data_IF_159733391489
#
_entry.id   IF_159733391489
#
_cell.length_a   1.000
_cell.length_b   1.000
_cell.length_c   1.000
_cell.angle_alpha   90.00
_cell.angle_beta   90.00
_cell.angle_gamma   90.00
#
_symmetry.space_group_name_H-M   'P 1'
#
loop_
_entity.id
_entity.type
_entity.pdbx_description
1 polymer ?
#
# COMPACT_ATOMS: atom_id res chain seq x y z
N UNK A 1 -9.38 -8.92 1.03
CA UNK A 1 -10.65 -8.77 0.30
C UNK A 1 -11.73 -10.33 0.32
N UNK A 2 -13.12 -10.28 -0.44
CA UNK A 2 -13.88 -11.40 -0.08
C UNK A 2 -13.77 -11.91 -1.48
N UNK A 3 -14.02 -13.62 -1.96
CA UNK A 3 -13.34 -14.13 -3.34
C UNK A 3 -14.02 -13.08 -4.47
N UNK A 4 -15.57 -12.61 -4.09
CA UNK A 4 -15.82 -11.81 -5.45
C UNK A 4 -14.50 -10.78 -5.97
N UNK A 5 -14.55 -9.79 -4.72
CA UNK A 5 -13.48 -8.75 -4.84
C UNK A 5 -12.10 -9.28 -5.44
N UNK A 6 -11.58 -10.18 -5.13
CA UNK A 6 -10.59 -10.94 -5.61
C UNK A 6 -10.38 -10.99 -6.88
N UNK A 7 -11.55 -11.68 -7.28
CA UNK A 7 -11.72 -12.34 -9.11
C UNK A 7 -11.74 -10.98 -9.64
N UNK A 8 -12.58 -10.11 -9.36
CA UNK A 8 -12.54 -8.41 -10.30
C UNK A 8 -11.42 -7.85 -10.08
N UNK A 9 -10.38 -8.11 -9.09
CA UNK A 9 -8.83 -7.24 -9.00
C UNK A 9 -8.19 -7.83 -10.01
N UNK A 10 -8.26 -9.11 -10.30
CA UNK A 10 -7.13 -9.77 -10.67
C UNK A 10 -7.65 -9.93 -12.45
N UNK A 11 -9.05 -10.00 -12.68
CA UNK A 11 -9.42 -10.08 -14.21
C UNK A 11 -9.46 -8.52 -14.04
N UNK A 12 -9.53 -7.91 -14.05
CA UNK A 12 -10.03 -6.08 -14.16
C UNK A 12 -9.87 -5.07 -13.82
N UNK A 13 -9.10 -5.06 -12.80
CA UNK A 13 -7.92 -4.53 -12.00
C UNK A 13 -8.99 -3.24 -11.77
N UNK A 14 -10.18 -3.54 -11.56
CA UNK A 14 -11.18 -2.91 -10.87
C UNK A 14 -12.16 -3.62 -9.59
N UNK A 15 -12.79 -2.63 -9.29
CA UNK A 15 -14.07 -2.84 -8.40
C UNK A 15 -15.57 -2.52 -8.58
N UNK A 16 -16.44 -2.96 -8.75
CA UNK A 16 -18.21 -2.33 -9.12
C UNK A 16 -18.83 -2.16 -7.52
N UNK A 17 -18.25 -0.66 -7.56
CA UNK A 17 -19.48 -0.59 -6.82
C UNK A 17 -21.32 -0.48 -6.36
N UNK A 18 -22.02 -0.18 -5.01
CA UNK A 18 -23.25 -0.61 -5.24
C UNK A 18 -24.03 0.44 -6.38
N UNK A 19 -23.43 1.07 -5.88
CA UNK A 19 -24.02 2.13 -6.88
C UNK A 19 -23.58 1.78 -8.42
N UNK A 20 -23.06 0.86 -9.20
CA UNK A 20 -23.03 0.68 -10.06
C UNK A 20 -21.48 1.01 -10.78
N UNK A 21 -20.93 2.61 -10.60
CA UNK A 21 -19.72 2.86 -10.73
C UNK A 21 -18.26 1.88 -10.22
N UNK A 22 -17.35 1.71 -11.24
CA UNK A 22 -16.33 1.52 -11.23
C UNK A 22 -15.51 2.10 -10.68
N UNK A 23 -14.09 1.30 -9.57
CA UNK A 23 -13.11 2.30 -9.05
C UNK A 23 -11.79 1.17 -9.08
N UNK A 24 -11.04 1.62 -9.67
CA UNK A 24 -9.20 0.88 -9.60
C UNK A 24 -9.04 0.14 -8.50
N UNK A 25 -8.52 -1.01 -8.79
CA UNK A 25 -7.81 -1.87 -7.73
C UNK A 25 -7.62 -3.08 -8.48
N UNK A 26 -5.89 -2.68 -8.55
CA UNK A 26 -5.09 -3.49 -9.52
C UNK A 26 -4.21 -4.46 -8.80
N UNK A 27 -4.61 -4.49 -7.39
CA UNK A 27 -3.83 -5.46 -6.46
C UNK A 27 -4.62 -6.20 -5.94
N UNK A 28 -4.22 -7.27 -5.54
CA UNK A 28 -5.26 -8.75 -4.44
C UNK A 28 -4.15 -7.90 -3.23
N UNK A 29 -5.69 -7.28 -2.30
CA UNK A 29 -5.15 -7.10 -1.10
C UNK A 29 -5.96 -8.38 -0.12
N UNK A 30 -5.30 -9.43 0.23
CA UNK A 30 -5.76 -10.80 0.65
C UNK A 30 -5.04 -11.41 1.93
N UNK A 31 -5.36 -12.12 2.90
CA UNK A 31 -5.01 -12.89 4.15
C UNK A 31 -4.80 -14.10 3.62
N UNK A 32 -3.72 -14.71 3.51
CA UNK A 32 -3.78 -16.31 3.59
C UNK A 32 -3.68 -16.77 4.80
N UNK A 33 -4.23 -18.38 4.76
CA UNK A 33 -4.20 -19.07 5.99
C UNK A 33 -4.30 -20.40 5.54
N UNK A 34 -3.45 -21.35 6.16
CA UNK A 34 -3.38 -22.51 6.07
C UNK A 34 -4.21 -23.56 6.32
N UNK A 35 -4.10 -24.79 5.92
CA UNK A 35 -5.13 -25.85 6.62
C UNK A 35 -5.88 -26.05 7.60
N UNK A 36 -4.96 -26.14 8.42
CA UNK A 36 -4.87 -26.06 10.27
C UNK A 36 -6.16 -25.07 10.83
N UNK A 37 -5.37 -24.15 10.39
CA UNK A 37 -6.02 -22.67 10.70
C UNK A 37 -7.44 -22.39 10.04
N UNK A 38 -7.81 -22.89 8.81
CA UNK A 38 -8.85 -22.80 8.32
C UNK A 38 -10.06 -23.99 9.05
N UNK A 39 -9.38 -24.76 9.38
CA UNK A 39 -10.36 -26.47 10.43
C UNK A 39 -10.12 -25.26 11.64
N UNK A 40 -9.60 -25.09 12.67
CA UNK A 40 -9.65 -24.11 13.80
C UNK A 40 -10.93 -23.34 13.99
N UNK A 41 -10.54 -22.17 12.47
CA UNK A 41 -11.73 -21.44 12.22
C UNK A 41 -13.30 -22.11 12.34
N UNK A 42 -13.51 -22.93 11.48
CA UNK A 42 -14.55 -23.81 11.59
C UNK A 42 -15.29 -22.65 10.86
N UNK A 43 -16.85 -22.79 11.65
CA UNK A 43 -17.80 -22.48 11.21
C UNK A 43 -17.81 -21.15 11.83
N UNK A 44 -16.77 -20.37 12.51
CA UNK A 44 -16.59 -19.05 13.11
C UNK A 44 -16.68 -17.90 12.13
N UNK A 45 -17.51 -16.98 12.75
CA UNK A 45 -18.15 -15.85 11.67
C UNK A 45 -16.88 -14.81 12.08
N UNK A 46 -16.39 -14.59 12.92
CA UNK A 46 -15.79 -13.33 13.56
C UNK A 46 -14.09 -13.98 13.88
N UNK A 47 -12.70 -13.57 13.06
CA UNK A 47 -11.41 -13.97 13.85
C UNK A 47 -10.92 -12.86 14.27
N UNK A 48 -9.96 -13.08 15.19
CA UNK A 48 -9.05 -12.51 15.79
C UNK A 48 -7.40 -12.21 14.62
N UNK A 49 -7.15 -11.14 14.69
CA UNK A 49 -5.69 -10.72 14.16
C UNK A 49 -4.89 -10.46 14.88
N UNK A 50 -3.90 -11.35 15.20
CA UNK A 50 -2.91 -11.19 16.16
C UNK A 50 -1.46 -10.44 15.90
N UNK A 51 -1.02 -9.79 15.71
CA UNK A 51 0.90 -9.51 16.19
C UNK A 51 1.70 -10.51 16.22
N UNK A 52 2.74 -10.58 15.86
CA UNK A 52 3.99 -11.52 16.49
C UNK A 52 4.00 -11.26 18.02
N UNK A 53 3.69 -10.25 18.83
CA UNK A 53 3.63 -10.70 20.19
C UNK A 53 2.24 -11.27 21.09
N UNK A 54 1.86 -10.98 20.28
CA UNK A 54 0.17 -12.01 20.43
C UNK A 54 -0.85 -10.75 20.59
N UNK A 55 -0.51 -9.44 20.69
CA UNK A 55 -1.31 -8.66 20.39
C UNK A 55 -2.64 -8.53 19.57
N UNK A 56 -4.13 -8.11 19.99
CA UNK A 56 -4.85 -8.33 19.33
C UNK A 56 -5.09 -6.91 18.24
N UNK A 57 -4.57 -6.88 17.08
CA UNK A 57 -5.14 -5.79 16.56
C UNK A 57 -5.80 -5.39 15.64
N UNK A 58 -6.74 -6.46 15.00
CA UNK A 58 -7.91 -6.40 14.49
C UNK A 58 -8.99 -7.54 14.46
N UNK A 59 -10.05 -7.08 14.38
CA UNK A 59 -11.23 -8.23 14.29
C UNK A 59 -11.71 -8.41 12.78
N UNK A 60 -11.75 -9.70 12.43
CA UNK A 60 -12.36 -9.77 10.65
C UNK A 60 -13.69 -10.49 10.79
N UNK A 61 -14.25 -9.97 10.23
CA UNK A 61 -16.25 -10.30 11.12
C UNK A 61 -16.56 -10.30 9.37
N UNK A 62 -17.75 -11.74 9.61
CA UNK A 62 -18.21 -12.18 8.21
C UNK A 62 -17.59 -13.28 7.73
N UNK A 63 -16.61 -13.52 8.20
CA UNK A 63 -15.08 -14.30 6.97
C UNK A 63 -15.92 -15.37 5.67
N UNK A 64 -15.20 -14.78 5.01
CA UNK A 64 -15.39 -16.08 3.61
C UNK A 64 -13.95 -16.42 3.69
N UNK A 65 -13.62 -17.67 3.50
CA UNK A 65 -13.01 -18.71 3.30
C UNK A 65 -12.78 -18.97 1.87
N UNK A 66 -11.97 -19.01 0.76
CA UNK A 66 -12.04 -19.28 -0.56
C UNK A 66 -10.86 -19.77 -0.81
N UNK A 67 -10.16 -20.39 -1.96
CA UNK A 67 -9.14 -20.98 -2.17
C UNK A 67 -8.12 -19.95 -2.28
N UNK A 68 -6.73 -20.20 -2.47
CA UNK A 68 -5.79 -19.43 -2.93
C UNK A 68 -5.13 -20.16 -4.38
N UNK A 69 -5.45 -19.83 -5.51
CA UNK A 69 -4.94 -20.21 -6.88
C UNK A 69 -3.31 -19.26 -6.76
N UNK A 70 -2.64 -19.99 -6.37
CA UNK A 70 -1.22 -19.33 -6.54
C UNK A 70 -0.93 -19.15 -7.22
N UNK A 71 -0.83 -19.85 -8.47
CA UNK A 71 0.36 -19.94 -9.88
C UNK A 71 -0.49 -18.76 -10.97
N UNK A 72 -2.19 -18.47 -11.08
CA UNK A 72 -3.05 -17.82 -11.64
C UNK A 72 -2.93 -16.14 -11.18
N UNK A 73 -2.94 -16.17 -9.46
CA UNK A 73 -2.49 -14.78 -8.73
C UNK A 73 -1.30 -14.94 -9.27
N UNK A 74 -0.44 -15.09 -9.42
CA UNK A 74 1.00 -14.20 -10.20
C UNK A 74 0.76 -14.16 -10.91
N UNK A 75 0.61 -15.21 -11.90
CA UNK A 75 0.28 -14.48 -13.91
C UNK A 75 -0.46 -13.67 -13.67
N UNK A 76 -1.59 -13.29 -13.44
CA UNK A 76 -2.44 -12.21 -13.71
C UNK A 76 -2.06 -11.11 -12.86
N UNK A 77 -1.11 -10.91 -11.63
CA UNK A 77 -0.53 -9.56 -11.71
C UNK A 77 0.76 -9.66 -12.18
N UNK A 78 1.48 -10.42 -12.34
CA UNK A 78 3.00 -10.10 -12.60
C UNK A 78 2.72 -9.84 -13.74
N UNK A 79 2.06 -10.94 -14.81
CA UNK A 79 2.62 -11.23 -16.15
C UNK A 79 3.15 -12.20 -16.18
N UNK A 80 3.70 -12.98 -14.92
CA UNK A 80 4.55 -14.04 -15.52
C UNK A 80 4.81 -14.71 -14.19
N UNK A 81 5.02 -16.26 -14.12
CA UNK A 81 5.26 -17.44 -13.02
C UNK A 81 6.85 -17.67 -12.35
N UNK A 82 7.95 -16.47 -12.98
CA UNK A 82 9.36 -17.16 -13.14
C UNK A 82 9.24 -17.10 -11.67
N UNK A 83 10.22 -18.08 -11.20
CA UNK A 83 10.96 -18.20 -9.89
C UNK A 83 11.60 -16.77 -9.49
N UNK A 84 11.76 -16.85 -7.91
CA UNK A 84 12.91 -15.41 -7.50
C UNK A 84 12.06 -14.33 -7.85
N UNK A 85 10.99 -14.02 -8.13
CA UNK A 85 10.17 -12.73 -8.31
C UNK A 85 10.13 -12.45 -6.42
N UNK A 86 10.82 -11.55 -5.80
CA UNK A 86 11.01 -11.39 -4.13
C UNK A 86 9.68 -10.82 -3.47
N UNK A 87 8.70 -10.86 -3.96
CA UNK A 87 7.29 -10.53 -3.37
C UNK A 87 6.40 -12.03 -3.27
N UNK A 88 6.56 -12.30 -4.24
CA UNK A 88 6.34 -13.65 -4.22
C UNK A 88 6.77 -14.99 -3.39
N UNK A 89 7.82 -14.93 -3.81
CA UNK A 89 8.82 -15.64 -2.99
C UNK A 89 8.54 -15.42 -1.15
N UNK A 90 8.20 -13.87 -1.24
CA UNK A 90 8.18 -13.65 0.74
C UNK A 90 6.52 -13.99 1.15
N UNK A 91 5.42 -13.49 0.12
CA UNK A 91 4.62 -13.68 0.69
C UNK A 91 3.44 -14.81 -0.09
N UNK A 92 3.37 -14.96 -1.13
CA UNK A 92 2.43 -15.77 -2.26
C UNK A 92 3.06 -17.83 -2.18
N UNK A 93 4.36 -17.44 -2.01
CA UNK A 93 5.13 -19.34 -2.34
C UNK A 93 4.66 -20.21 -1.74
N UNK A 94 5.49 -19.46 -0.48
CA UNK A 94 4.87 -19.99 0.87
C UNK A 94 3.93 -19.94 2.07
N UNK A 95 2.78 -19.35 1.20
CA UNK A 95 1.89 -19.23 2.08
C UNK A 95 0.80 -20.38 1.51
N UNK A 96 -0.43 -20.39 2.78
CA UNK A 96 -1.35 -20.71 3.01
C UNK A 96 -2.19 -21.55 1.43
N UNK A 97 -2.93 -22.48 1.46
CA UNK A 97 -3.25 -22.47 0.34
C UNK A 97 -5.56 -22.46 0.10
N UNK A 98 -5.62 -21.21 1.37
CA UNK A 98 -6.69 -20.57 1.38
C UNK A 98 -6.69 -19.19 1.64
N UNK A 99 -7.40 -18.28 1.41
CA UNK A 99 -7.70 -16.68 1.51
C UNK A 99 -9.04 -16.39 2.37
N UNK A 100 -8.88 -15.73 3.21
CA UNK A 100 -9.83 -15.41 3.90
C UNK A 100 -10.03 -13.61 3.78
N UNK A 101 -11.30 -13.51 3.69
CA UNK A 101 -12.18 -12.56 3.50
C UNK A 101 -12.96 -11.84 4.36
N UNK A 102 -13.57 -10.51 4.37
CA UNK A 102 -14.27 -10.48 5.82
C UNK A 102 -13.98 -8.52 5.62
N UNK A 103 -15.26 -8.44 6.87
CA UNK A 103 -15.31 -6.53 7.06
C UNK A 103 -14.21 -6.37 8.11
N UNK A 104 -12.79 -5.27 8.06
CA UNK A 104 -12.67 -5.79 8.63
C UNK A 104 -12.22 -4.09 9.48
N UNK A 105 -12.25 -4.60 11.31
CA UNK A 105 -12.45 -3.69 12.09
C UNK A 105 -10.59 -3.43 12.77
N UNK A 106 -10.09 -2.60 12.45
CA UNK A 106 -8.83 -2.40 13.11
C UNK A 106 -8.99 -1.70 14.78
N UNK A 107 -8.28 -2.30 15.51
CA UNK A 107 -9.07 -1.70 16.85
C UNK A 107 -7.98 -0.50 17.30
N UNK A 108 -6.87 -0.20 16.57
CA UNK A 108 -5.72 0.94 17.28
C UNK A 108 -5.00 1.41 15.70
N UNK A 109 -4.75 2.47 15.48
CA UNK A 109 -4.15 3.13 14.36
C UNK A 109 -2.51 2.37 14.80
N UNK A 110 -2.25 1.49 13.39
CA UNK A 110 -0.62 1.02 13.40
C UNK A 110 0.59 2.00 13.37
N UNK A 111 1.41 1.64 14.51
CA UNK A 111 2.41 2.31 14.65
C UNK A 111 3.70 1.49 14.67
N UNK A 112 4.81 1.55 13.92
CA UNK A 112 5.64 1.09 14.21
C UNK A 112 7.03 1.11 14.90
N UNK A 113 7.05 2.14 15.35
CA UNK A 113 7.95 2.69 17.00
C UNK A 113 9.28 2.47 16.43
N UNK A 114 9.46 2.51 15.14
CA UNK A 114 10.93 2.32 14.37
C UNK A 114 11.33 3.97 13.80
N UNK A 115 11.17 4.72 14.77
CA UNK A 115 10.94 6.46 14.75
C UNK A 115 10.85 7.10 13.39
N UNK A 116 10.04 6.62 12.97
CA UNK A 116 9.63 7.31 11.67
C UNK A 116 8.11 7.35 11.36
N UNK A 117 7.28 7.08 12.78
CA UNK A 117 5.61 7.04 12.24
C UNK A 117 5.27 8.22 12.33
N UNK A 118 6.01 9.44 12.51
CA UNK A 118 5.63 10.90 12.04
C UNK A 118 5.56 11.35 10.90
N UNK A 119 5.94 10.33 9.97
CA UNK A 119 6.04 10.18 8.72
C UNK A 119 4.73 9.77 8.01
N UNK A 120 4.33 8.76 8.82
CA UNK A 120 3.56 7.71 8.38
C UNK A 120 1.92 8.62 8.34
N UNK A 121 1.76 9.70 7.42
CA UNK A 121 0.53 10.29 7.52
C UNK A 121 -0.65 9.87 7.28
N UNK A 122 -1.99 9.52 7.47
CA UNK A 122 -3.45 8.85 6.90
C UNK A 122 -3.71 9.79 6.06
N UNK A 123 -4.28 9.63 4.66
CA UNK A 123 -4.75 10.06 3.29
C UNK A 123 -5.90 11.70 4.47
N UNK A 124 -6.36 11.17 5.53
CA UNK A 124 -7.03 12.19 6.06
C UNK A 124 -5.93 13.39 6.54
N UNK A 125 -5.02 13.55 7.48
CA UNK A 125 -4.37 13.96 7.96
C UNK A 125 -3.13 14.70 6.40
N UNK A 126 -3.19 13.71 5.67
CA UNK A 126 -2.31 14.62 4.52
C UNK A 126 -3.13 15.59 3.78
N UNK A 127 -4.85 15.33 3.62
CA UNK A 127 -5.52 15.70 3.26
C UNK A 127 -6.24 17.57 4.10
N UNK A 128 -6.11 17.24 5.39
CA UNK A 128 -5.92 18.38 6.22
C UNK A 128 -4.49 19.27 6.13
N UNK A 129 -3.30 18.71 5.71
CA UNK A 129 -2.20 19.49 5.11
C UNK A 129 -2.58 20.02 4.44
N UNK A 130 -2.59 19.70 2.93
CA UNK A 130 -3.02 20.29 2.29
C UNK A 130 -3.81 21.62 1.86
N UNK A 131 -4.94 21.32 2.80
CA UNK A 131 -5.97 22.19 3.07
C UNK A 131 -5.41 23.47 3.71
N UNK A 132 -4.40 23.30 4.49
CA UNK A 132 -3.38 24.41 5.60
C UNK A 132 -2.54 24.99 4.83
N UNK A 133 -2.00 24.32 3.77
CA UNK A 133 -1.30 25.32 2.76
C UNK A 133 -1.76 26.10 2.13
N UNK A 134 -3.33 26.13 1.87
CA UNK A 134 -3.87 26.52 0.70
C UNK A 134 -3.72 25.83 -0.67
N UNK A 135 -3.47 24.75 -0.52
CA UNK A 135 -2.44 24.11 -1.77
C UNK A 135 -3.63 23.96 -2.98
N UNK A 136 -3.40 24.81 -4.26
CA UNK A 136 -4.76 24.62 -5.16
C UNK A 136 -4.62 23.43 -6.10
N UNK A 137 -3.31 22.67 -6.24
CA UNK A 137 -2.78 21.53 -6.90
C UNK A 137 -2.17 20.83 -6.04
N UNK A 138 -2.13 19.56 -6.09
CA UNK A 138 -1.23 18.63 -5.66
C UNK A 138 -0.61 17.87 -6.59
N UNK A 139 0.75 17.49 -6.47
CA UNK A 139 1.33 16.48 -7.64
C UNK A 139 2.49 15.58 -6.84
N UNK A 140 2.06 14.16 -6.62
CA UNK A 140 1.90 12.60 -6.13
C UNK A 140 3.76 12.27 -6.91
N UNK A 141 4.59 12.07 -6.28
CA UNK A 141 5.80 11.47 -6.99
C UNK A 141 6.19 10.47 -5.77
N UNK A 142 5.95 9.23 -6.56
CA UNK A 142 5.81 7.86 -5.64
C UNK A 142 6.90 7.06 -5.85
N UNK A 143 7.85 7.01 -4.71
CA UNK A 143 9.21 6.30 -5.23
C UNK A 143 9.87 5.26 -4.22
N UNK A 144 10.93 4.52 -4.09
CA UNK A 144 11.14 3.39 -3.54
C UNK A 144 13.20 3.42 -3.34
N UNK A 145 13.44 4.54 -4.09
CA UNK A 145 15.04 4.44 -4.22
C UNK A 145 15.17 6.04 -3.78
N UNK A 146 16.29 6.27 -3.85
CA UNK A 146 16.92 7.83 -2.99
C UNK A 146 17.31 8.54 -4.26
N UNK A 147 16.40 9.73 -4.05
CA UNK A 147 16.26 10.77 -4.91
C UNK A 147 17.90 11.31 -5.46
N UNK A 148 18.25 11.63 -7.25
CA UNK A 148 18.73 11.97 -7.61
C UNK A 148 18.16 13.14 -8.57
N UNK A 149 18.98 13.59 -9.20
CA UNK A 149 18.88 14.54 -9.82
C UNK A 149 17.55 14.80 -11.64
N UNK A 150 17.91 13.03 -11.74
CA UNK A 150 16.80 13.30 -12.67
C UNK A 150 15.22 12.63 -11.87
N UNK A 151 15.21 12.18 -10.67
CA UNK A 151 13.90 12.57 -10.21
C UNK A 151 13.68 13.83 -9.75
N UNK A 152 14.21 14.64 -9.51
CA UNK A 152 14.48 16.20 -9.49
C UNK A 152 13.78 17.06 -10.60
N UNK A 153 14.53 16.68 -11.60
CA UNK A 153 13.96 17.42 -12.90
C UNK A 153 12.29 16.89 -13.50
N UNK A 154 12.00 15.75 -12.72
CA UNK A 154 10.40 15.77 -13.06
C UNK A 154 9.60 16.49 -12.09
N UNK A 155 9.95 16.19 -10.81
CA UNK A 155 9.36 17.23 -9.91
C UNK A 155 9.29 19.24 -9.97
N UNK A 156 10.64 19.22 -10.12
CA UNK A 156 10.32 20.56 -11.00
C UNK A 156 9.97 20.95 -12.15
N UNK A 157 10.16 20.35 -12.97
CA UNK A 157 9.11 20.40 -14.01
C UNK A 157 7.92 20.30 -14.23
N UNK A 158 7.25 19.12 -13.71
CA UNK A 158 5.88 19.45 -12.87
C UNK A 158 5.36 20.22 -12.09
N UNK A 159 6.41 21.07 -11.61
CA UNK A 159 5.59 22.15 -10.98
C UNK A 159 5.65 23.67 -12.02
N UNK A 160 6.63 23.87 -12.42
CA UNK A 160 6.69 24.54 -13.68
C UNK A 160 5.53 24.09 -14.38
N UNK A 161 5.18 22.74 -15.25
CA UNK A 161 3.64 23.23 -15.74
C UNK A 161 2.92 23.31 -15.16
N UNK A 162 2.48 23.28 -14.01
CA UNK A 162 1.17 23.54 -13.09
C UNK A 162 1.14 25.36 -12.71
N UNK A 163 2.21 25.43 -12.48
CA UNK A 163 2.44 27.35 -12.33
C UNK A 163 2.20 27.87 -14.00
N UNK A 164 2.72 27.47 -15.14
CA UNK A 164 1.74 27.66 -16.21
C UNK A 164 0.76 27.30 -16.71
N UNK A 165 0.12 26.27 -16.32
CA UNK A 165 -1.30 26.21 -16.70
C UNK A 165 -2.11 26.84 -15.07
N UNK A 166 -1.41 27.97 -14.70
CA UNK A 166 -2.35 28.79 -13.34
C UNK A 166 -2.38 28.51 -12.35
N UNK A 167 -1.99 27.69 -12.15
CA UNK A 167 -2.11 27.22 -10.22
C UNK A 167 -1.38 27.93 -9.49
N UNK A 168 -1.88 28.29 -8.93
CA UNK A 168 -0.59 29.58 -7.77
C UNK A 168 0.51 28.97 -6.77
N UNK A 169 -0.62 28.04 -6.22
CA UNK A 169 0.10 27.08 -4.66
C UNK A 169 0.18 25.54 -5.41
N UNK A 170 1.07 25.00 -6.22
CA UNK A 170 1.09 23.26 -6.59
C UNK A 170 1.62 22.99 -5.97
N UNK A 171 1.40 22.02 -4.24
CA UNK A 171 2.37 21.36 -3.90
C UNK A 171 2.72 19.94 -3.89
N UNK A 172 4.31 19.39 -3.89
CA UNK A 172 4.95 18.41 -3.76
C UNK A 172 4.05 17.44 -3.01
N UNK A 173 3.95 16.15 -3.23
CA UNK A 173 3.74 14.92 -2.27
C UNK A 173 4.76 14.03 -2.40
N UNK A 174 5.48 14.22 -1.93
CA UNK A 174 6.87 13.54 -2.50
C UNK A 174 7.04 11.89 -1.30
N UNK A 175 6.37 10.50 -1.78
CA UNK A 175 6.01 9.70 -1.01
C UNK A 175 6.52 8.51 -1.13
N UNK A 176 7.95 8.62 -0.53
CA UNK A 176 8.54 7.46 -0.36
C UNK A 176 7.84 5.85 -0.15
N UNK A 177 7.37 4.98 -0.10
CA UNK A 177 7.23 3.41 -0.31
C UNK A 177 7.99 3.18 1.26
N UNK A 178 7.49 2.84 2.21
CA UNK A 178 7.81 2.43 3.82
C UNK A 178 7.48 0.70 3.97
N UNK A 179 6.81 0.20 3.01
CA UNK A 179 6.13 -0.96 3.32
C UNK A 179 7.47 -2.22 2.67
N UNK A 180 7.40 -3.14 2.79
CA UNK A 180 8.10 -4.67 2.15
C UNK A 180 8.86 -3.41 0.92
N UNK A 181 10.44 -3.96 0.86
CA UNK A 181 11.33 -3.75 -0.35
C UNK A 181 12.00 -4.75 -0.48
N UNK A 182 12.38 -5.17 -1.57
CA UNK A 182 13.54 -5.95 -2.01
C UNK A 182 14.59 -6.29 -1.44
N UNK A 183 15.47 -7.06 -0.88
CA UNK A 183 16.36 -7.04 -0.12
C UNK A 183 17.95 -6.37 -0.63
N UNK A 184 17.72 -6.13 -1.70
CA UNK A 184 19.46 -4.90 -2.11
C UNK A 184 18.39 -3.86 -2.46
N UNK A 185 17.44 -2.92 -1.94
CA UNK A 185 17.27 -1.83 -1.83
C UNK A 185 17.79 -1.24 -0.90
N UNK A 186 18.00 -0.15 -0.60
CA UNK A 186 18.32 0.90 0.08
C UNK A 186 16.66 0.74 1.40
N UNK A 187 17.59 0.63 2.27
CA UNK A 187 16.52 0.39 3.90
C UNK A 187 16.09 1.79 3.50
N UNK A 188 14.33 2.23 4.61
CA UNK A 188 13.51 3.50 4.88
C UNK A 188 14.77 4.22 5.34
N UNK A 189 14.90 4.20 6.18
CA UNK A 189 15.80 4.92 7.15
C UNK A 189 17.32 5.74 6.52
N UNK A 190 17.39 4.84 5.84
CA UNK A 190 18.50 5.41 4.70
C UNK A 190 17.93 6.57 3.58
N UNK A 191 17.12 5.99 3.18
CA UNK A 191 15.89 6.90 2.40
C UNK A 191 15.72 8.04 2.77
N UNK A 192 14.69 7.94 3.92
CA UNK A 192 14.70 9.22 4.24
C UNK A 192 15.39 10.02 5.10
N UNK A 193 16.21 9.62 5.73
CA UNK A 193 17.83 10.52 5.69
C UNK A 193 18.39 11.36 4.35
N UNK A 194 18.66 10.44 3.73
CA UNK A 194 18.85 10.87 2.25
C UNK A 194 18.05 12.22 1.67
N UNK A 195 16.61 11.74 1.26
CA UNK A 195 15.25 13.00 0.78
C UNK A 195 15.40 13.83 1.50
N UNK A 196 15.76 14.19 3.30
CA UNK A 196 15.69 15.34 3.92
C UNK A 196 16.98 15.77 3.52
N UNK A 197 18.38 15.48 3.19
CA UNK A 197 19.00 16.33 2.81
C UNK A 197 18.91 16.93 1.57
N UNK A 198 18.33 15.98 0.46
CA UNK A 198 17.57 16.70 -1.01
C UNK A 198 16.85 18.12 -0.79
N UNK A 199 15.97 17.40 0.39
CA UNK A 199 14.96 19.02 0.40
C UNK A 199 15.36 20.58 1.12
N UNK A 200 16.59 20.05 1.54
CA UNK A 200 17.46 20.80 2.90
C UNK A 200 18.08 22.30 2.27
N UNK A 201 18.80 21.84 1.15
CA UNK A 201 19.15 22.91 0.15
C UNK A 201 18.08 24.09 -0.33
N UNK A 202 16.73 23.11 -1.20
CA UNK A 202 15.95 23.83 -1.73
C UNK A 202 14.19 24.31 -1.51
N UNK A 203 13.42 25.20 -1.76
CA UNK A 203 12.37 25.93 -1.42
C UNK A 203 11.40 25.30 -1.29
N UNK A 204 11.60 23.83 -1.58
CA UNK A 204 10.67 22.69 -2.00
C UNK A 204 10.47 22.35 -0.23
N UNK A 205 10.00 23.12 1.11
CA UNK A 205 9.27 22.68 2.10
C UNK A 205 8.21 21.91 2.07
N UNK A 206 8.34 20.05 1.93
CA UNK A 206 7.03 19.51 2.33
C UNK A 206 6.35 20.12 3.32
#
# INVERSE_FOLDING_TARGET
MRESEFLQTLHFNSLRLENGSFVNMSVPIVLAIDDLQKQSIGESKRVALVDSDDNTVAILSDVEIYKHPKEERIARTWGTTAPGLPYVEETIAGSGNWLIGGDLEVIEPIKYHDGLDHFRLSPAQLREEFTRRNADAVFAFQLRNPVHNGHALLMTDTRRRLLEMGYKNPILLLHPLGGYTKADDVPLSWRMKQHEKVCAPTPLRL
#
